data_IF_320560359177
#
_entry.id   IF_320560359177
#
_cell.length_a   1.000
_cell.length_b   1.000
_cell.length_c   1.000
_cell.angle_alpha   90.00
_cell.angle_beta   90.00
_cell.angle_gamma   90.00
#
_symmetry.space_group_name_H-M   'P 1'
#
loop_
_entity.id
_entity.type
_entity.pdbx_description
1 polymer ?
#
# COMPACT_ATOMS: atom_id res chain seq x y z
N UNK A 1 -6.15 -15.21 9.34
CA UNK A 1 -6.86 -14.82 7.78
C UNK A 1 -5.83 -14.50 6.84
N UNK A 2 -6.70 -15.15 5.16
CA UNK A 2 -6.31 -15.02 4.02
C UNK A 2 -5.62 -13.81 3.36
N UNK A 3 -4.83 -13.66 3.14
CA UNK A 3 -4.83 -12.62 2.02
C UNK A 3 -4.56 -12.66 0.60
N UNK A 4 -4.81 -12.06 -0.47
CA UNK A 4 -4.45 -11.93 -1.92
C UNK A 4 -3.09 -11.64 -2.55
N UNK A 5 -2.71 -12.69 -3.63
CA UNK A 5 -1.73 -12.12 -3.98
C UNK A 5 -1.92 -11.99 -5.51
N UNK A 6 -1.46 -10.57 -5.72
CA UNK A 6 -1.55 -9.84 -7.23
C UNK A 6 -0.29 -9.62 -8.07
N UNK A 7 -0.31 -10.23 -9.02
CA UNK A 7 0.60 -10.43 -9.97
C UNK A 7 0.25 -9.42 -11.72
N UNK A 8 1.30 -8.92 -12.33
CA UNK A 8 0.71 -8.24 -13.41
C UNK A 8 -0.02 -7.12 -13.50
N UNK A 9 -0.12 -6.24 -12.59
CA UNK A 9 -0.87 -5.13 -12.31
C UNK A 9 -0.53 -4.11 -13.28
N UNK A 10 1.06 -4.52 -13.66
CA UNK A 10 2.10 -3.40 -13.97
C UNK A 10 1.49 -2.71 -15.81
N UNK A 11 1.07 -1.83 -15.60
CA UNK A 11 0.15 -1.35 -17.44
C UNK A 11 1.67 -0.21 -17.26
N UNK A 12 1.67 0.44 -18.97
CA UNK A 12 2.55 1.19 -19.39
C UNK A 12 2.36 2.97 -19.04
N UNK A 13 1.31 3.05 -18.36
CA UNK A 13 1.00 3.93 -17.47
C UNK A 13 1.27 4.18 -16.08
N UNK A 14 1.29 3.32 -15.40
CA UNK A 14 1.77 2.95 -14.17
C UNK A 14 2.78 1.22 -13.87
N UNK A 15 4.09 1.73 -14.35
CA UNK A 15 4.76 0.36 -14.15
C UNK A 15 4.51 -0.46 -13.18
N UNK A 16 4.70 0.54 -11.64
CA UNK A 16 4.50 0.21 -10.63
C UNK A 16 3.33 -0.96 -9.93
N UNK A 17 1.74 -0.53 -10.85
CA UNK A 17 1.19 -1.41 -10.54
C UNK A 17 0.26 -0.97 -9.14
N UNK A 18 0.97 0.04 -8.56
CA UNK A 18 0.60 0.46 -7.14
C UNK A 18 -0.67 1.58 -7.18
N UNK A 19 -1.13 2.22 -8.33
CA UNK A 19 -2.01 3.35 -8.56
C UNK A 19 -2.96 2.55 -9.02
N UNK A 20 -2.62 1.65 -9.81
CA UNK A 20 -3.86 0.96 -10.70
C UNK A 20 -4.54 -0.17 -9.42
N UNK A 21 -3.92 -0.37 -8.80
CA UNK A 21 -4.45 -1.53 -7.44
C UNK A 21 -5.19 -0.35 -6.75
N UNK A 22 -5.03 0.49 -5.45
CA UNK A 22 -5.08 1.53 -5.29
C UNK A 22 -6.42 2.01 -5.83
N UNK A 23 -6.67 2.77 -7.05
CA UNK A 23 -7.50 2.73 -7.95
C UNK A 23 -9.32 2.05 -7.67
N UNK A 24 -8.72 0.35 -8.22
CA UNK A 24 -9.56 -0.24 -7.99
C UNK A 24 -10.36 -0.51 -7.03
N UNK A 25 -9.70 -0.12 -5.42
CA UNK A 25 -10.41 0.10 -4.15
C UNK A 25 -10.65 1.47 -3.84
N UNK A 26 -10.71 2.61 -4.77
CA UNK A 26 -10.54 3.73 -4.75
C UNK A 26 -11.63 4.49 -3.55
N UNK A 27 -12.96 4.15 -3.36
CA UNK A 27 -13.32 4.59 -2.12
C UNK A 27 -13.08 3.90 -1.20
N UNK A 28 -12.44 3.25 -0.74
CA UNK A 28 -12.11 2.45 0.59
C UNK A 28 -10.65 3.17 0.61
N UNK A 29 -10.43 3.80 -0.26
CA UNK A 29 -8.73 4.57 -0.04
C UNK A 29 -9.04 5.65 0.32
N UNK A 30 -9.92 6.28 -0.02
CA UNK A 30 -10.72 7.39 0.62
C UNK A 30 -10.75 7.98 1.79
N UNK A 31 -11.40 6.78 2.55
CA UNK A 31 -12.44 6.63 3.75
C UNK A 31 -11.65 6.15 4.60
N UNK A 32 -10.13 6.06 4.36
CA UNK A 32 -9.32 6.24 5.35
C UNK A 32 -8.14 7.07 5.21
N UNK A 33 -7.32 6.52 6.90
CA UNK A 33 -5.91 7.42 6.75
C UNK A 33 -4.97 6.04 6.80
N UNK A 34 -3.84 6.50 6.12
CA UNK A 34 -2.39 5.32 5.44
C UNK A 34 -1.37 5.83 6.29
N UNK A 35 -0.87 4.70 7.31
CA UNK A 35 0.88 4.57 7.04
C UNK A 35 1.41 4.09 6.35
N UNK A 36 2.65 4.59 5.53
CA UNK A 36 3.88 4.34 4.85
C UNK A 36 5.35 3.99 5.49
N UNK A 37 5.75 2.73 5.45
CA UNK A 37 6.58 2.43 5.89
C UNK A 37 7.36 1.57 5.22
N UNK A 38 8.81 1.20 5.76
CA UNK A 38 9.66 0.39 4.63
C UNK A 38 9.14 0.33 3.33
N UNK A 39 8.82 1.41 2.92
CA UNK A 39 8.83 1.80 1.85
C UNK A 39 10.32 1.64 0.94
N UNK A 40 10.49 0.95 -0.51
CA UNK A 40 11.67 1.80 -1.12
C UNK A 40 10.71 2.03 -2.29
N UNK A 41 10.49 2.76 -2.95
CA UNK A 41 9.67 3.87 -3.79
C UNK A 41 10.53 4.39 -4.97
N UNK A 42 10.89 4.50 -6.02
CA UNK A 42 11.54 4.97 -7.12
C UNK A 42 10.54 6.05 -7.92
N UNK A 43 10.44 7.29 -7.88
CA UNK A 43 9.50 8.03 -8.60
C UNK A 43 9.86 8.84 -9.60
N UNK A 44 8.87 9.07 -10.63
CA UNK A 44 9.18 10.06 -11.68
C UNK A 44 10.04 11.47 -11.50
N UNK A 45 11.05 11.86 -12.40
CA UNK A 45 11.82 12.78 -12.55
C UNK A 45 11.07 14.10 -11.64
N UNK A 46 9.91 14.58 -12.28
CA UNK A 46 9.32 15.67 -12.42
C UNK A 46 8.27 15.33 -11.09
N UNK A 47 8.48 14.55 -10.16
CA UNK A 47 7.59 14.53 -8.99
C UNK A 47 7.95 15.71 -7.71
N UNK A 48 6.80 16.15 -6.97
CA UNK A 48 7.15 17.24 -6.70
C UNK A 48 7.92 16.81 -5.29
N UNK A 49 8.66 18.39 -4.36
CA UNK A 49 9.04 18.43 -3.38
C UNK A 49 8.46 17.42 -2.28
N UNK A 50 7.07 17.42 -1.92
CA UNK A 50 6.59 17.00 -0.95
C UNK A 50 6.13 14.98 -1.35
N UNK A 51 6.05 14.43 -2.43
CA UNK A 51 6.23 13.89 -3.55
C UNK A 51 7.50 12.84 -2.55
N UNK A 52 8.80 13.64 -3.16
CA UNK A 52 9.86 12.92 -2.75
C UNK A 52 9.96 12.97 -0.92
N UNK A 53 9.71 14.00 -0.75
CA UNK A 53 9.62 13.96 0.93
C UNK A 53 8.77 13.10 1.84
N UNK A 54 7.93 12.68 1.12
CA UNK A 54 7.07 11.32 1.52
C UNK A 54 7.41 10.04 1.09
N UNK A 55 7.72 9.83 0.51
CA UNK A 55 8.44 8.51 -0.44
C UNK A 55 9.62 8.22 0.28
N UNK A 56 10.82 9.40 0.78
CA UNK A 56 12.05 9.44 2.10
C UNK A 56 11.77 9.21 3.40
N UNK A 57 10.57 9.67 3.76
CA UNK A 57 10.00 9.30 5.32
C UNK A 57 9.61 8.40 5.07
N UNK A 58 8.83 7.50 4.37
CA UNK A 58 8.36 6.19 4.65
C UNK A 58 9.26 5.30 4.24
N UNK A 59 11.00 5.41 3.55
CA UNK A 59 12.20 4.54 3.52
C UNK A 59 12.49 4.66 5.16
N UNK A 60 12.31 5.74 6.13
CA UNK A 60 13.29 5.78 6.93
C UNK A 60 12.78 5.69 8.11
N UNK A 61 11.41 5.37 8.21
CA UNK A 61 10.65 5.02 9.25
C UNK A 61 8.89 5.07 8.74
N UNK A 62 7.59 5.90 9.51
CA UNK A 62 6.37 5.73 9.11
C UNK A 62 5.67 7.09 8.72
N UNK A 63 5.41 7.04 7.47
CA UNK A 63 4.84 8.53 7.11
C UNK A 63 3.42 8.22 7.16
N UNK A 64 2.51 9.52 7.34
CA UNK A 64 0.75 9.01 7.36
C UNK A 64 0.46 10.14 6.13
N UNK A 65 -0.54 9.57 5.55
CA UNK A 65 -0.84 9.84 4.28
C UNK A 65 -2.52 10.15 4.34
N UNK A 66 -3.22 10.65 3.99
CA UNK A 66 -5.08 11.11 3.57
C UNK A 66 -5.15 9.85 2.41
N UNK A 67 -5.98 9.55 1.92
CA UNK A 67 -6.12 8.24 1.26
C UNK A 67 -6.07 9.50 -0.79
N UNK A 68 -6.52 10.48 -0.19
CA UNK A 68 -6.07 11.33 -1.47
C UNK A 68 -4.55 11.86 -1.46
N UNK A 69 -3.83 11.97 -0.52
CA UNK A 69 -2.52 11.71 -0.68
C UNK A 69 -1.92 10.66 -1.26
N UNK A 70 -2.12 9.41 -0.50
CA UNK A 70 -1.60 8.10 -1.06
C UNK A 70 -1.77 7.87 -2.90
N UNK A 71 -3.19 8.25 -3.44
CA UNK A 71 -3.28 8.43 -4.81
C UNK A 71 -2.18 9.51 -5.32
N UNK A 72 -1.98 10.09 -4.99
CA UNK A 72 -1.13 11.27 -5.75
C UNK A 72 0.17 10.86 -5.54
N UNK A 73 1.11 10.19 -4.23
CA UNK A 73 2.23 9.69 -4.42
C UNK A 73 1.96 8.36 -5.00
N UNK A 74 1.21 7.30 -5.14
CA UNK A 74 0.98 6.23 -5.94
C UNK A 74 0.99 6.39 -7.61
N UNK A 75 0.79 7.76 -8.31
CA UNK A 75 0.91 8.31 -9.59
C UNK A 75 2.38 8.41 -9.53
N UNK A 76 3.10 9.12 -8.98
CA UNK A 76 4.58 9.36 -9.19
C UNK A 76 5.40 8.56 -9.11
N UNK A 77 4.83 6.74 -8.60
CA UNK A 77 5.95 5.42 -8.71
C UNK A 77 5.98 4.72 -9.78
N UNK A 78 7.30 4.76 -10.75
CA UNK A 78 7.78 3.91 -10.79
C UNK A 78 8.19 2.59 -11.10
N UNK A 79 8.40 2.45 -9.39
CA UNK A 79 9.04 0.87 -9.15
C UNK A 79 8.80 1.13 -7.55
N UNK A 80 7.71 0.25 -7.15
CA UNK A 80 7.45 -0.11 -5.71
C UNK A 80 7.82 -1.02 -4.85
N UNK A 81 9.52 -1.66 -4.61
CA UNK A 81 10.26 -2.70 -4.20
C UNK A 81 9.53 -3.37 -3.20
N UNK A 82 9.73 -2.31 -2.16
CA UNK A 82 9.31 -2.95 -0.93
C UNK A 82 8.10 -1.77 -0.65
N UNK A 83 7.32 -1.80 0.64
CA UNK A 83 6.47 -1.04 1.30
C UNK A 83 5.53 -2.05 1.56
N UNK A 84 4.75 -1.38 3.12
CA UNK A 84 3.92 -1.44 4.25
C UNK A 84 3.00 -0.36 4.21
N UNK A 85 1.86 -0.71 3.53
CA UNK A 85 0.78 0.11 3.31
C UNK A 85 -0.47 -0.21 4.23
N UNK A 86 -0.36 0.26 5.24
CA UNK A 86 -1.75 -0.13 6.24
C UNK A 86 -2.92 0.95 6.34
N UNK A 87 -3.90 0.33 6.22
CA UNK A 87 -5.30 1.53 6.49
C UNK A 87 -6.25 1.53 7.45
N UNK A 88 -6.54 2.61 7.98
CA UNK A 88 -6.72 2.94 9.60
C UNK A 88 -7.83 3.63 9.38
N UNK A 89 -9.16 3.66 9.92
CA UNK A 89 -10.26 4.64 10.13
C UNK A 89 -9.71 5.92 10.56
N UNK A 90 -9.89 6.79 10.02
CA UNK A 90 -9.68 8.43 10.42
C UNK A 90 -9.12 8.77 11.31
N UNK A 91 -10.11 8.29 12.77
CA UNK A 91 -10.08 8.70 13.38
C UNK A 91 -9.46 7.89 14.63
N UNK A 92 -8.79 6.95 14.21
CA UNK A 92 -8.40 5.79 15.46
C UNK A 92 -7.13 6.64 15.80
N UNK A 93 -6.09 6.59 16.59
CA UNK A 93 -5.11 6.73 17.07
C UNK A 93 -4.13 5.71 17.45
N UNK A 94 -3.09 5.80 16.32
CA UNK A 94 -2.41 4.78 16.33
C UNK A 94 -0.74 4.52 16.64
N UNK A 95 -0.13 3.83 17.51
CA UNK A 95 1.02 3.79 17.48
C UNK A 95 1.79 2.81 17.57
N UNK A 96 2.62 2.40 16.81
CA UNK A 96 3.72 1.53 16.26
C UNK A 96 5.01 1.21 17.03
N UNK A 97 5.09 -0.30 17.70
CA UNK A 97 6.35 -0.37 18.69
C UNK A 97 7.65 -0.04 17.77
N UNK A 98 7.03 -0.62 16.31
CA UNK A 98 8.35 -0.42 15.33
C UNK A 98 7.90 -0.33 13.91
N UNK A 99 8.40 0.79 12.97
CA UNK A 99 7.82 0.58 11.78
C UNK A 99 6.57 -0.69 11.08
N UNK A 100 5.59 -1.04 9.98
CA UNK A 100 5.09 -2.32 9.83
C UNK A 100 6.13 -2.69 8.66
N UNK A 101 6.84 -4.07 8.41
CA UNK A 101 7.97 -4.35 7.56
C UNK A 101 9.14 -4.13 8.05
N UNK A 102 9.56 -3.10 8.63
CA UNK A 102 10.66 -3.46 9.19
C UNK A 102 11.43 -4.41 9.42
N UNK A 103 10.94 -6.02 10.39
CA UNK A 103 11.61 -6.64 10.60
C UNK A 103 11.67 -7.51 9.56
N UNK A 104 11.58 -7.48 8.47
CA UNK A 104 11.43 -8.54 7.38
C UNK A 104 10.27 -9.43 7.37
N UNK A 105 9.81 -9.60 8.22
CA UNK A 105 8.16 -10.78 8.51
C UNK A 105 7.71 -10.25 7.94
N UNK A 106 6.31 -10.96 7.01
CA UNK A 106 5.11 -10.75 6.54
C UNK A 106 4.48 -11.37 7.25
N UNK A 107 3.53 -10.53 8.18
CA UNK A 107 2.63 -11.08 9.12
C UNK A 107 1.08 -10.85 8.33
N UNK A 108 0.27 -11.10 7.86
CA UNK A 108 -1.29 -10.57 7.99
C UNK A 108 -1.53 -9.62 9.29
N UNK A 109 -1.91 -8.22 8.44
CA UNK A 109 -2.02 -7.07 9.37
C UNK A 109 -1.62 -6.91 10.29
N UNK A 110 -0.46 -6.21 10.13
CA UNK A 110 0.52 -5.91 11.03
C UNK A 110 0.26 -5.11 12.04
N UNK A 111 -0.83 -4.48 12.63
CA UNK A 111 -1.42 -3.60 13.84
C UNK A 111 -2.81 -4.38 13.85
N UNK A 112 -2.95 -4.10 15.38
CA UNK A 112 -4.43 -4.57 15.40
C UNK A 112 -5.54 -3.52 15.12
N UNK A 113 -5.39 -2.72 14.91
CA UNK A 113 -6.72 -1.44 14.64
C UNK A 113 -5.98 -1.23 12.99
N UNK A 114 -5.61 -1.80 12.09
CA UNK A 114 -5.75 -1.69 10.80
C UNK A 114 -6.87 -2.34 10.12
N UNK A 115 -7.15 -2.19 9.10
CA UNK A 115 -8.38 -3.11 8.54
C UNK A 115 -8.03 -3.41 7.37
N UNK A 116 -6.67 -2.96 6.74
CA UNK A 116 -6.16 -3.30 5.41
C UNK A 116 -4.88 -2.79 5.49
N UNK A 117 -4.10 -3.73 4.48
CA UNK A 117 -2.74 -3.73 4.49
C UNK A 117 -2.39 -4.01 3.04
N UNK A 118 -1.86 -3.11 2.51
CA UNK A 118 -1.15 -3.88 1.26
C UNK A 118 0.36 -3.46 0.84
N UNK A 119 0.87 -4.51 0.87
CA UNK A 119 2.24 -5.28 0.55
C UNK A 119 3.00 -4.80 -0.74
N UNK A 120 3.94 -4.55 -1.01
CA UNK A 120 4.84 -4.22 -2.07
C UNK A 120 5.83 -5.39 -1.64
N UNK A 121 6.09 -6.16 -3.07
CA UNK A 121 7.32 -7.08 -2.42
C UNK A 121 8.17 -7.13 -4.21
N UNK A 122 9.17 -7.12 -3.83
CA UNK A 122 10.55 -7.16 -4.61
C UNK A 122 10.27 -6.84 -6.46
N UNK A 123 9.02 -5.66 -5.96
CA UNK A 123 8.93 -5.04 -7.20
C UNK A 123 8.32 -5.74 -8.34
N UNK A 124 7.52 -6.84 -7.82
CA UNK A 124 7.00 -7.66 -9.03
C UNK A 124 5.61 -8.09 -8.16
N UNK A 125 5.06 -8.23 -7.63
CA UNK A 125 3.40 -8.54 -6.91
C UNK A 125 3.27 -7.62 -5.61
N UNK A 126 2.09 -7.49 -5.27
CA UNK A 126 1.44 -7.33 -4.49
C UNK A 126 0.81 -8.06 -3.24
N UNK A 127 0.90 -8.04 -1.88
CA UNK A 127 -0.67 -8.76 -1.18
C UNK A 127 -1.11 -7.89 -0.61
N UNK A 128 -2.34 -8.53 -0.29
CA UNK A 128 -3.45 -7.44 0.38
C UNK A 128 -3.88 -8.19 1.30
N UNK A 129 -4.23 -7.98 2.39
CA UNK A 129 -4.90 -8.32 3.89
C UNK A 129 -5.91 -7.55 4.18
N UNK A 130 -7.34 -7.84 4.15
CA UNK A 130 -8.12 -7.16 4.43
C UNK A 130 -9.39 -8.03 5.38
N UNK A 131 -9.46 -6.62 6.81
CA UNK A 131 -10.77 -7.08 7.65
C UNK A 131 -11.70 -7.00 6.84
N UNK A 132 -12.25 -6.65 5.69
CA UNK A 132 -13.04 -6.21 5.19
C UNK A 132 -13.37 -6.86 3.93
N UNK A 133 -14.08 -8.38 3.89
CA UNK A 133 -14.81 -9.00 2.69
C UNK A 133 -14.81 -8.26 1.58
N UNK A 134 -15.15 -7.03 1.26
CA UNK A 134 -15.53 -6.43 0.12
C UNK A 134 -14.29 -6.07 -0.53
N UNK A 135 -13.28 -5.59 0.01
CA UNK A 135 -12.32 -5.71 -0.47
C UNK A 135 -11.50 -6.38 -1.59
N UNK A 136 -11.29 -7.59 -0.59
CA UNK A 136 -10.69 -8.94 -1.50
C UNK A 136 -11.97 -9.47 -2.36
N UNK A 137 -13.23 -9.23 -2.06
CA UNK A 137 -13.98 -9.51 -3.26
C UNK A 137 -13.89 -9.13 -4.52
N UNK A 138 -13.77 -7.50 -4.53
CA UNK A 138 -13.32 -6.18 -5.24
C UNK A 138 -12.38 -6.92 -6.29
N UNK A 139 -11.20 -6.59 -5.51
CA UNK A 139 -10.04 -7.13 -6.22
C UNK A 139 -9.84 -8.53 -7.02
N UNK A 140 -10.67 -9.77 -6.03
CA UNK A 140 -10.92 -11.02 -6.81
C UNK A 140 -11.41 -10.45 -8.50
N UNK A 141 -12.52 -9.90 -8.71
CA UNK A 141 -13.01 -9.56 -9.75
C UNK A 141 -12.37 -9.09 -10.78
N UNK A 142 -11.21 -8.00 -10.46
CA UNK A 142 -10.61 -7.14 -11.41
C UNK A 142 -9.28 -7.76 -11.37
N UNK A 143 -8.30 -8.27 -10.92
CA UNK A 143 -7.53 -8.87 -11.12
C UNK A 143 -7.56 -10.90 -10.93
N UNK A 144 -6.38 -11.25 -11.62
CA UNK A 144 -5.93 -12.38 -10.78
C UNK A 144 -5.23 -12.62 -9.94
N UNK A 145 -5.80 -13.09 -9.15
CA UNK A 145 -5.46 -13.15 -7.70
C UNK A 145 -5.08 -14.69 -7.43
N UNK A 146 -3.92 -15.08 -6.31
CA UNK A 146 -3.60 -16.61 -5.58
C UNK A 146 -3.93 -16.24 -4.01
N UNK A 147 -4.70 -17.12 -3.20
CA UNK A 147 -4.62 -16.81 -2.01
C UNK A 147 -3.63 -16.76 -1.21
N UNK A 148 -3.01 -16.52 -0.33
CA UNK A 148 -1.63 -16.60 1.08
C UNK A 148 -1.85 -16.11 2.47
N UNK A 149 -1.14 -16.42 2.58
CA UNK A 149 -1.20 -16.50 3.97
C UNK A 149 -1.86 -17.79 4.87
#
# INVERSE_FOLDING_TARGET
MKGLRIEGVNTSVDPAGLLTLLQTVHGFVLDHKWSVSSAELWLLPDSSAEQITQARLASEGVTWLSGAELLALAACVTVANWGAFLAFPPSVKVVFASPPGSEGEVSPIQHPLAVAEVQALDGGFFEVYSRLPEVCVHLTRCFVTTECG
#
